data_IF_430925829081
#
_entry.id   IF_430925829081
#
_cell.length_a   1.000
_cell.length_b   1.000
_cell.length_c   1.000
_cell.angle_alpha   90.00
_cell.angle_beta   90.00
_cell.angle_gamma   90.00
#
_symmetry.space_group_name_H-M   'P 1'
#
loop_
_entity.id
_entity.type
_entity.pdbx_description
1 polymer ?
#
# COMPACT_ATOMS: atom_id res chain seq x y z
N UNK A 1 -2.98 46.37 -66.03
CA UNK A 1 -3.39 47.76 -65.46
C UNK A 1 -3.00 48.04 -64.31
N UNK A 2 -1.93 49.05 -64.46
CA UNK A 2 -1.40 49.08 -62.69
C UNK A 2 -2.43 50.06 -61.80
N UNK A 3 -2.81 49.53 -60.80
CA UNK A 3 -2.12 50.52 -59.33
C UNK A 3 -2.99 50.03 -57.90
N UNK A 4 -2.44 49.97 -57.21
CA UNK A 4 -2.05 50.56 -55.61
C UNK A 4 -3.23 50.53 -54.80
N UNK A 5 -3.27 49.49 -53.81
CA UNK A 5 -2.92 50.41 -52.45
C UNK A 5 -2.52 49.34 -51.27
N UNK A 6 -1.47 49.25 -50.66
CA UNK A 6 -0.80 48.88 -49.23
C UNK A 6 -1.71 49.73 -48.32
N UNK A 7 -2.47 48.98 -47.58
CA UNK A 7 -2.71 49.73 -46.40
C UNK A 7 -4.00 48.76 -45.74
N UNK A 8 -3.34 47.64 -44.95
CA UNK A 8 -4.29 47.44 -43.27
C UNK A 8 -3.84 46.02 -42.48
N UNK A 9 -2.32 47.16 -41.76
CA UNK A 9 -1.90 45.54 -40.79
C UNK A 9 -2.84 45.59 -39.77
N UNK A 10 -3.41 44.31 -39.60
CA UNK A 10 -4.16 43.96 -37.93
C UNK A 10 -5.58 44.76 -37.12
N UNK A 11 -5.92 44.17 -36.33
CA UNK A 11 -5.77 42.41 -35.77
C UNK A 11 -7.53 42.08 -35.46
N UNK A 12 -6.89 40.78 -35.96
CA UNK A 12 -7.88 39.47 -35.06
C UNK A 12 -6.82 38.40 -34.76
N UNK A 13 -6.13 38.59 -33.26
CA UNK A 13 -6.45 38.24 -31.98
C UNK A 13 -7.36 38.19 -31.60
N UNK A 14 -8.16 37.57 -31.31
CA UNK A 14 -9.11 36.44 -30.34
C UNK A 14 -9.81 35.76 -30.73
N UNK A 15 -9.47 34.48 -30.94
CA UNK A 15 -10.09 33.36 -30.48
C UNK A 15 -10.35 33.84 -29.01
N UNK A 16 -11.29 33.95 -28.51
CA UNK A 16 -11.85 33.69 -26.80
C UNK A 16 -11.48 32.27 -26.31
N UNK A 17 -9.98 32.27 -26.06
CA UNK A 17 -9.90 31.04 -24.96
C UNK A 17 -11.03 31.13 -23.88
N UNK A 18 -11.62 29.79 -24.05
CA UNK A 18 -12.92 29.60 -23.26
C UNK A 18 -12.58 28.94 -22.02
N UNK A 19 -12.32 30.13 -21.31
CA UNK A 19 -12.69 29.61 -19.86
C UNK A 19 -13.39 28.86 -19.27
N UNK A 20 -13.66 27.77 -19.43
CA UNK A 20 -14.00 26.72 -18.55
C UNK A 20 -13.58 26.82 -16.98
N UNK A 21 -14.00 27.61 -16.60
CA UNK A 21 -14.52 27.96 -15.30
C UNK A 21 -15.25 26.76 -15.00
N UNK A 22 -15.19 25.45 -14.66
CA UNK A 22 -15.94 24.44 -14.12
C UNK A 22 -15.22 24.55 -12.77
N UNK A 23 -15.74 25.49 -11.91
CA UNK A 23 -16.10 25.26 -10.22
C UNK A 23 -17.33 23.80 -10.36
N UNK A 24 -16.64 22.93 -10.31
CA UNK A 24 -17.13 21.79 -10.13
C UNK A 24 -17.29 21.42 -8.75
N UNK A 25 -18.47 21.85 -8.49
CA UNK A 25 -18.90 21.36 -7.34
C UNK A 25 -18.26 19.84 -6.48
N UNK A 26 -17.85 19.31 -5.69
CA UNK A 26 -17.54 17.94 -5.12
C UNK A 26 -18.76 17.65 -4.94
N UNK A 27 -19.68 16.78 -5.91
CA UNK A 27 -20.77 15.40 -5.36
C UNK A 27 -20.63 15.02 -3.95
N UNK A 28 -22.34 14.55 -3.31
CA UNK A 28 -22.19 14.53 -2.09
C UNK A 28 -21.88 12.88 -1.97
N UNK A 29 -21.66 12.73 -3.31
CA UNK A 29 -21.71 10.98 -3.67
C UNK A 29 -20.04 10.60 -3.37
N UNK A 30 -19.08 11.24 -3.41
CA UNK A 30 -17.70 11.34 -3.55
C UNK A 30 -17.19 10.79 -2.35
N UNK A 31 -17.26 11.02 -0.92
CA UNK A 31 -16.77 10.35 0.57
C UNK A 31 -16.93 9.17 0.09
N UNK A 32 -18.53 8.24 -0.17
CA UNK A 32 -18.83 7.34 -0.22
C UNK A 32 -18.29 6.51 -0.92
N UNK A 33 -17.92 6.82 -2.25
CA UNK A 33 -17.09 6.55 -3.55
C UNK A 33 -16.00 5.94 -2.93
N UNK A 34 -15.22 6.92 -2.16
CA UNK A 34 -13.92 7.23 -1.44
C UNK A 34 -13.53 5.64 -0.72
N UNK A 35 -14.74 5.21 0.10
CA UNK A 35 -15.26 4.61 1.27
C UNK A 35 -14.95 3.65 0.63
N UNK A 36 -16.03 2.95 -0.37
CA UNK A 36 -16.04 2.40 -1.45
C UNK A 36 -14.71 1.24 -1.88
N UNK A 37 -14.14 2.46 -2.18
CA UNK A 37 -12.29 2.38 -2.63
C UNK A 37 -11.48 1.96 -1.69
N UNK A 38 -11.37 2.27 -0.63
CA UNK A 38 -10.63 1.53 0.67
C UNK A 38 -11.31 0.17 0.78
N UNK A 39 -12.28 -0.13 1.09
CA UNK A 39 -12.32 -1.37 0.73
C UNK A 39 -12.25 -2.52 0.07
N UNK A 40 -12.58 -1.83 -0.97
CA UNK A 40 -11.50 -2.76 -2.44
C UNK A 40 -10.11 -2.71 -2.30
N UNK A 41 -9.38 -1.64 -1.89
CA UNK A 41 -7.80 -1.96 -1.49
C UNK A 41 -7.97 -2.77 -0.65
N UNK A 42 -8.35 -3.06 0.47
CA UNK A 42 -8.19 -4.70 1.66
C UNK A 42 -8.14 -5.58 0.73
N UNK A 43 -9.39 -5.32 -0.08
CA UNK A 43 -9.62 -6.86 -1.05
C UNK A 43 -8.54 -7.64 -2.00
N UNK A 44 -7.81 -6.18 -2.85
CA UNK A 44 -6.71 -5.89 -3.53
C UNK A 44 -5.56 -6.94 -2.79
N UNK A 45 -5.59 -6.23 -1.16
CA UNK A 45 -4.46 -6.65 -0.40
C UNK A 45 -4.26 -8.18 -0.09
N UNK A 46 -5.68 -8.70 0.36
CA UNK A 46 -5.64 -10.17 0.85
C UNK A 46 -5.45 -11.13 -0.32
N UNK A 47 -6.04 -10.53 -1.46
CA UNK A 47 -5.76 -11.02 -2.38
C UNK A 47 -4.34 -11.48 -3.33
N UNK A 48 -3.85 -10.60 -3.14
CA UNK A 48 -2.30 -10.48 -3.47
C UNK A 48 -1.61 -11.00 -2.41
N UNK A 49 -2.05 -11.27 -0.99
CA UNK A 49 -1.62 -12.04 0.29
C UNK A 49 -1.54 -13.76 -0.54
N UNK A 50 -3.09 -13.92 -0.26
CA UNK A 50 -3.09 -15.24 -0.73
C UNK A 50 -2.51 -15.82 -2.10
N UNK A 51 -2.16 -14.85 -3.48
CA UNK A 51 -1.45 -15.53 -4.45
C UNK A 51 0.20 -15.52 -4.20
N UNK A 52 0.91 -14.37 -3.17
CA UNK A 52 2.30 -14.76 -2.82
C UNK A 52 2.67 -16.11 -1.90
N UNK A 53 1.33 -16.65 -1.41
CA UNK A 53 1.48 -17.68 -0.27
C UNK A 53 1.42 -19.09 -1.44
N UNK A 54 0.45 -19.04 -2.12
CA UNK A 54 0.15 -20.24 -3.39
C UNK A 54 1.61 -20.26 -4.17
N UNK A 55 2.21 -19.23 -4.39
CA UNK A 55 3.25 -19.30 -5.51
C UNK A 55 4.74 -20.03 -4.07
N UNK A 56 4.42 -19.21 -3.23
CA UNK A 56 5.92 -19.82 -2.11
C UNK A 56 5.86 -21.33 -1.64
N UNK A 57 4.39 -21.83 -1.71
CA UNK A 57 3.93 -22.96 -1.10
C UNK A 57 4.40 -24.34 -2.43
N UNK A 58 4.01 -23.21 -3.38
CA UNK A 58 4.54 -24.37 -4.62
C UNK A 58 6.43 -24.46 -4.89
N UNK A 59 6.87 -23.03 -4.21
CA UNK A 59 8.35 -23.59 -4.34
C UNK A 59 8.75 -24.22 -3.57
N UNK A 60 8.39 -24.43 -2.24
CA UNK A 60 8.42 -24.99 -0.88
C UNK A 60 8.13 -26.93 -1.39
N UNK A 61 6.95 -27.18 -2.21
CA UNK A 61 6.59 -28.16 -2.92
C UNK A 61 7.96 -28.79 -3.97
N UNK A 62 8.21 -28.15 -4.39
CA UNK A 62 9.59 -28.29 -5.62
C UNK A 62 11.01 -28.37 -4.91
N UNK A 63 11.05 -27.73 -3.76
CA UNK A 63 12.19 -28.12 -2.86
C UNK A 63 11.78 -29.54 -2.09
N UNK A 64 11.27 -29.56 -1.87
CA UNK A 64 10.78 -31.10 -1.22
C UNK A 64 10.96 -31.65 -2.25
N UNK A 65 10.54 -32.15 -3.74
CA UNK A 65 10.38 -32.97 -4.65
C UNK A 65 12.17 -33.26 -5.19
N UNK A 66 13.06 -32.15 -5.06
CA UNK A 66 14.48 -31.97 -5.00
C UNK A 66 14.87 -32.45 -3.89
N UNK A 67 14.97 -32.77 -2.98
CA UNK A 67 15.06 -33.08 -1.31
C UNK A 67 15.13 -34.73 -1.66
N UNK A 68 13.59 -34.97 -1.89
CA UNK A 68 13.42 -36.41 -2.04
C UNK A 68 13.79 -37.49 -3.12
N UNK A 69 13.86 -36.54 -4.44
CA UNK A 69 13.74 -36.97 -6.15
C UNK A 69 15.68 -37.17 -6.11
N UNK A 70 16.09 -36.25 -5.49
CA UNK A 70 17.79 -36.25 -6.22
C UNK A 70 18.52 -36.17 -4.90
N UNK A 71 18.72 -35.45 -3.66
CA UNK A 71 19.16 -35.02 -2.77
C UNK A 71 19.23 -36.31 -2.08
N UNK A 72 18.09 -37.11 -1.42
CA UNK A 72 18.67 -38.09 -0.62
C UNK A 72 19.08 -39.28 -1.00
N UNK A 73 18.98 -39.40 -2.62
CA UNK A 73 19.58 -40.91 -3.27
C UNK A 73 21.36 -40.44 -3.12
N UNK A 74 21.50 -39.14 -3.59
CA UNK A 74 23.07 -39.09 -3.47
C UNK A 74 23.38 -38.71 -1.97
N UNK A 75 22.52 -38.33 -0.90
CA UNK A 75 22.97 -38.64 0.25
C UNK A 75 22.99 -39.74 0.40
N UNK A 76 22.36 -40.71 0.47
CA UNK A 76 22.51 -42.62 0.48
C UNK A 76 22.99 -43.20 0.09
N UNK A 77 23.93 -42.45 -1.63
CA UNK A 77 25.12 -43.42 -1.98
C UNK A 77 26.15 -43.12 -1.22
N UNK A 78 26.63 -41.57 -0.82
CA UNK A 78 27.86 -41.22 0.23
C UNK A 78 27.99 -41.69 1.30
N UNK A 79 26.38 -42.14 2.16
CA UNK A 79 26.71 -42.30 3.32
C UNK A 79 26.68 -44.18 3.19
N UNK A 80 26.39 -45.00 2.02
CA UNK A 80 27.34 -46.26 2.08
C UNK A 80 28.47 -46.00 1.69
N UNK A 81 29.34 -45.46 1.14
CA UNK A 81 30.73 -44.97 0.94
C UNK A 81 31.31 -45.02 2.71
N UNK A 82 31.03 -44.37 3.20
CA UNK A 82 31.50 -44.25 4.50
C UNK A 82 31.47 -45.49 5.04
N UNK A 83 33.19 -46.02 5.42
CA UNK A 83 33.85 -47.16 5.49
C UNK A 83 32.88 -48.05 6.95
N UNK A 84 32.95 -47.36 8.18
CA UNK A 84 32.22 -47.60 9.36
C UNK A 84 30.62 -48.38 8.95
N UNK A 85 30.08 -47.50 7.82
CA UNK A 85 28.70 -48.16 7.95
C UNK A 85 28.50 -49.34 6.46
N UNK A 86 30.05 -49.14 5.99
CA UNK A 86 29.92 -50.36 4.80
C UNK A 86 30.28 -51.53 5.75
N UNK A 87 30.91 -51.66 6.54
CA UNK A 87 31.38 -52.53 7.58
C UNK A 87 30.15 -53.09 8.33
N UNK A 88 29.53 -52.57 8.63
CA UNK A 88 28.18 -52.84 9.98
C UNK A 88 27.52 -52.86 9.00
N UNK A 89 27.29 -53.07 7.77
CA UNK A 89 26.20 -53.51 6.57
C UNK A 89 26.38 -54.72 6.52
N UNK A 90 28.05 -54.72 5.91
CA UNK A 90 28.20 -56.04 5.13
C UNK A 90 28.05 -57.28 6.44
N UNK A 91 28.38 -57.04 7.80
CA UNK A 91 28.29 -57.70 9.06
C UNK A 91 26.78 -58.05 8.94
N UNK A 92 26.09 -57.19 8.79
CA UNK A 92 24.28 -57.63 9.00
C UNK A 92 24.11 -58.27 8.35
N UNK A 93 24.72 -58.41 6.79
CA UNK A 93 23.88 -58.94 5.65
C UNK A 93 24.14 -60.51 6.08
N UNK A 94 25.63 -60.64 6.37
CA UNK A 94 26.80 -61.61 6.42
C UNK A 94 25.89 -62.84 8.07
N UNK A 95 25.28 -62.06 8.64
CA UNK A 95 24.97 -62.71 9.85
C UNK A 95 23.69 -63.09 9.82
N UNK A 96 22.56 -62.42 8.87
CA UNK A 96 21.45 -62.87 8.35
C UNK A 96 20.24 -63.20 9.54
N UNK A 97 20.74 -62.06 10.26
CA UNK A 97 19.87 -61.60 11.58
C UNK A 97 18.94 -60.84 11.70
N UNK A 98 17.77 -61.39 12.01
CA UNK A 98 16.33 -59.93 12.07
C UNK A 98 16.55 -58.97 12.87
N UNK A 99 17.23 -59.31 14.66
CA UNK A 99 17.63 -58.84 15.13
C UNK A 99 18.44 -57.83 14.82
N UNK A 100 19.51 -58.15 14.38
CA UNK A 100 20.69 -57.70 13.67
C UNK A 100 19.92 -56.29 12.65
N UNK A 101 19.77 -56.51 12.09
CA UNK A 101 18.92 -55.73 11.26
C UNK A 101 18.00 -54.87 11.60
N UNK A 102 17.03 -54.80 12.65
CA UNK A 102 16.16 -54.34 13.26
C UNK A 102 17.07 -53.27 14.20
N UNK A 103 18.04 -53.74 14.81
CA UNK A 103 18.87 -52.79 15.89
C UNK A 103 19.15 -51.80 14.95
N UNK A 104 20.11 -52.10 13.37
CA UNK A 104 21.10 -51.37 12.56
C UNK A 104 19.90 -50.40 12.43
N UNK A 105 18.73 -50.53 11.92
CA UNK A 105 17.75 -49.11 10.92
C UNK A 105 17.18 -48.34 12.02
N UNK A 106 16.77 -49.07 13.45
CA UNK A 106 16.49 -47.67 14.90
C UNK A 106 17.90 -47.13 15.17
N UNK A 107 18.97 -47.75 14.95
CA UNK A 107 20.40 -46.98 15.67
C UNK A 107 20.36 -45.96 14.15
N UNK A 108 20.42 -46.34 13.14
CA UNK A 108 20.66 -45.42 11.87
C UNK A 108 19.92 -44.72 11.28
N UNK A 109 18.72 -45.21 11.30
CA UNK A 109 17.22 -44.65 10.80
C UNK A 109 17.02 -43.08 11.52
N UNK A 110 17.29 -43.07 12.97
CA UNK A 110 16.80 -41.76 13.57
C UNK A 110 17.84 -40.38 12.62
N UNK A 111 19.59 -41.16 12.89
CA UNK A 111 20.64 -40.20 12.47
C UNK A 111 20.30 -39.77 10.52
N UNK A 112 19.77 -40.67 10.03
CA UNK A 112 19.62 -40.31 8.57
C UNK A 112 18.44 -39.47 8.21
N UNK A 113 17.40 -39.40 9.54
CA UNK A 113 16.21 -38.89 9.45
C UNK A 113 16.40 -37.12 9.99
N UNK A 114 17.17 -37.22 10.76
CA UNK A 114 18.21 -36.23 10.84
C UNK A 114 18.73 -34.77 10.51
N UNK A 115 19.41 -35.69 9.37
CA UNK A 115 20.26 -34.85 8.74
C UNK A 115 19.62 -34.83 7.27
N UNK A 116 18.43 -35.41 6.77
CA UNK A 116 17.26 -35.04 5.70
C UNK A 116 16.77 -33.83 6.09
N UNK A 117 16.15 -33.77 7.67
CA UNK A 117 15.38 -32.71 8.37
C UNK A 117 16.11 -30.94 8.32
N UNK A 118 17.57 -31.39 9.05
CA UNK A 118 18.48 -30.51 8.77
C UNK A 118 18.39 -29.47 7.24
N UNK A 119 18.67 -30.68 6.31
CA UNK A 119 18.67 -30.03 4.85
C UNK A 119 17.38 -29.67 4.20
N UNK A 120 16.59 -30.17 5.02
CA UNK A 120 15.05 -29.52 4.52
C UNK A 120 15.04 -27.82 4.96
N UNK A 121 15.37 -27.98 6.13
CA UNK A 121 14.85 -26.67 6.78
C UNK A 121 16.35 -25.63 6.13
N UNK A 122 17.17 -25.85 5.83
CA UNK A 122 18.54 -25.25 5.56
C UNK A 122 17.68 -24.77 4.01
N UNK A 123 17.14 -25.29 3.00
CA UNK A 123 16.49 -24.94 1.37
C UNK A 123 15.46 -24.55 1.79
N UNK A 124 14.58 -24.56 3.10
CA UNK A 124 12.90 -23.83 2.94
C UNK A 124 13.02 -23.07 3.92
N UNK A 125 13.97 -22.36 4.70
CA UNK A 125 13.87 -21.16 5.31
C UNK A 125 14.79 -20.16 4.75
N UNK A 126 15.49 -20.08 4.29
CA UNK A 126 15.37 -18.68 3.30
C UNK A 126 14.05 -18.68 2.10
N UNK A 127 13.15 -19.46 1.77
CA UNK A 127 12.05 -19.26 1.54
C UNK A 127 10.96 -18.10 2.10
N UNK A 128 10.65 -19.17 3.42
CA UNK A 128 10.25 -18.04 4.52
C UNK A 128 10.45 -17.11 5.13
N UNK A 129 12.21 -16.50 4.58
CA UNK A 129 12.53 -15.39 4.94
C UNK A 129 12.33 -14.16 4.03
N UNK A 130 12.30 -15.21 2.46
CA UNK A 130 11.41 -14.39 2.00
C UNK A 130 10.15 -13.89 1.28
N UNK A 131 9.28 -14.78 1.75
CA UNK A 131 7.91 -14.34 1.85
C UNK A 131 7.68 -13.94 3.02
N UNK A 132 8.18 -13.49 4.12
CA UNK A 132 7.65 -12.40 5.30
C UNK A 132 7.82 -11.38 4.57
N UNK A 133 9.24 -11.41 4.19
CA UNK A 133 10.16 -9.91 3.68
C UNK A 133 9.14 -9.40 2.45
N UNK A 134 8.61 -10.12 1.57
CA UNK A 134 7.43 -9.81 0.00
C UNK A 134 6.36 -9.33 1.27
N UNK A 135 5.89 -10.31 1.38
CA UNK A 135 4.43 -9.90 2.49
C UNK A 135 4.42 -8.78 3.61
N UNK A 136 5.34 -8.80 3.97
CA UNK A 136 5.30 -7.38 5.10
C UNK A 136 5.12 -6.16 3.85
N UNK A 137 6.46 -5.88 3.03
CA UNK A 137 6.17 -4.97 1.91
C UNK A 137 5.35 -4.54 0.73
N UNK A 138 4.12 -6.14 0.85
CA UNK A 138 3.37 -5.63 0.31
C UNK A 138 1.97 -4.89 1.16
N UNK A 139 2.33 -5.12 2.39
CA UNK A 139 1.25 -4.90 3.34
C UNK A 139 1.61 -3.02 3.49
N UNK A 140 2.93 -2.74 3.77
CA UNK A 140 3.11 -1.41 3.92
C UNK A 140 2.72 -0.86 2.56
N UNK A 141 2.61 -0.77 1.36
CA UNK A 141 2.04 -0.53 0.26
C UNK A 141 0.65 -0.45 0.77
N UNK A 142 0.18 -1.25 0.76
CA UNK A 142 -1.86 -1.28 0.98
C UNK A 142 -1.98 -0.43 1.94
N UNK A 143 -1.20 -0.15 3.31
CA UNK A 143 -1.33 0.51 4.34
C UNK A 143 -1.25 1.85 3.95
N UNK A 144 -0.34 2.80 3.60
CA UNK A 144 0.20 3.49 2.35
C UNK A 144 -1.23 3.97 1.74
N UNK A 145 -1.51 3.29 0.65
CA UNK A 145 -2.85 3.20 -0.24
C UNK A 145 -3.95 3.87 0.88
N UNK A 146 -4.44 2.85 1.70
CA UNK A 146 -5.08 3.09 2.58
C UNK A 146 -5.23 4.58 3.54
N UNK A 147 -4.04 5.09 4.24
CA UNK A 147 -3.81 6.54 4.46
C UNK A 147 -4.04 7.35 3.73
N UNK A 148 -3.73 7.27 2.18
CA UNK A 148 -4.25 8.37 1.29
C UNK A 148 -5.46 8.07 0.45
N UNK A 149 -6.08 7.10 0.66
CA UNK A 149 -8.00 7.27 0.57
C UNK A 149 -8.32 8.02 1.46
N UNK A 150 -8.02 7.71 3.04
CA UNK A 150 -8.78 7.96 3.89
C UNK A 150 -8.50 9.51 3.96
N UNK A 151 -7.28 9.75 3.84
CA UNK A 151 -6.93 11.35 3.59
C UNK A 151 -7.82 11.98 2.62
N UNK A 152 -8.31 11.63 1.19
CA UNK A 152 -9.05 12.00 0.34
C UNK A 152 -10.82 12.13 0.83
N UNK A 153 -11.02 10.79 1.45
CA UNK A 153 -12.16 10.77 2.23
C UNK A 153 -12.75 11.87 2.60
N UNK A 154 -11.95 12.00 3.98
CA UNK A 154 -11.94 13.28 5.10
C UNK A 154 -12.14 14.75 3.80
N UNK A 155 -11.25 14.75 3.21
CA UNK A 155 -11.06 16.00 2.21
C UNK A 155 -12.18 16.31 1.65
N UNK A 156 -13.11 14.83 0.98
CA UNK A 156 -14.28 14.97 0.34
C UNK A 156 -15.63 15.23 1.21
N UNK A 157 -15.20 14.51 2.19
CA UNK A 157 -16.36 14.48 2.96
C UNK A 157 -16.38 15.88 3.88
N UNK A 158 -15.38 16.98 3.93
CA UNK A 158 -15.35 18.20 4.48
C UNK A 158 -15.76 18.90 3.31
N UNK A 159 -15.63 19.06 2.34
CA UNK A 159 -15.87 19.64 0.59
C UNK A 159 -17.21 19.77 0.75
N UNK A 160 -18.08 17.86 0.70
CA UNK A 160 -19.42 18.11 0.38
C UNK A 160 -20.10 18.46 1.56
N UNK A 161 -19.60 18.70 2.79
CA UNK A 161 -20.24 19.63 3.94
C UNK A 161 -20.46 21.18 3.94
N UNK A 162 -19.24 21.84 3.26
CA UNK A 162 -19.14 22.99 2.78
C UNK A 162 -19.91 23.73 1.45
N UNK A 163 -19.97 22.38 1.14
CA UNK A 163 -20.72 22.88 -0.10
C UNK A 163 -21.96 22.70 -0.07
N UNK A 164 -22.86 21.93 1.02
CA UNK A 164 -24.20 21.62 1.65
C UNK A 164 -24.12 22.91 2.41
N UNK A 165 -23.32 23.71 3.32
CA UNK A 165 -23.53 24.66 4.46
C UNK A 165 -23.82 26.31 3.53
N UNK A 166 -23.41 26.14 2.09
CA UNK A 166 -23.63 27.47 1.20
C UNK A 166 -25.03 27.40 0.64
N UNK A 167 -25.32 26.75 0.54
CA UNK A 167 -26.71 26.04 -0.23
C UNK A 167 -28.00 26.60 0.95
N UNK A 168 -27.74 26.18 2.22
CA UNK A 168 -29.09 25.98 3.06
C UNK A 168 -29.02 27.61 3.61
N UNK A 169 -28.05 28.72 4.11
CA UNK A 169 -27.72 29.43 5.07
C UNK A 169 -28.35 30.81 3.38
N UNK A 170 -28.35 30.28 2.39
CA UNK A 170 -28.61 31.34 1.42
C UNK A 170 -30.35 31.62 1.44
N UNK A 171 -31.21 30.08 1.81
CA UNK A 171 -32.05 30.06 1.42
C UNK A 171 -32.63 30.20 2.65
N UNK A 172 -32.50 30.51 4.23
CA UNK A 172 -32.84 30.57 5.41
C UNK A 172 -32.86 31.46 6.23
N UNK A 173 -32.01 32.60 5.50
CA UNK A 173 -32.55 34.08 6.84
C UNK A 173 -32.76 34.85 5.16
N UNK A 174 -33.25 35.20 5.04
CA UNK A 174 -33.87 36.23 4.19
C UNK A 174 -33.92 37.81 4.50
N UNK A 175 -32.49 38.49 5.29
CA UNK A 175 -31.98 39.47 5.90
C UNK A 175 -30.98 39.90 4.82
N UNK A 176 -31.80 41.21 4.31
CA UNK A 176 -31.08 42.11 3.54
C UNK A 176 -29.86 42.73 4.69
N UNK A 177 -29.09 42.89 5.60
CA UNK A 177 -28.31 43.59 6.16
C UNK A 177 -26.78 43.42 5.74
N UNK A 178 -26.29 44.59 5.00
CA UNK A 178 -24.97 44.84 4.40
C UNK A 178 -23.80 44.51 5.43
N UNK A 179 -23.86 44.88 6.15
CA UNK A 179 -22.47 44.31 7.82
C UNK A 179 -22.03 43.13 7.97
N UNK A 180 -23.66 42.35 7.99
CA UNK A 180 -23.08 40.49 8.28
C UNK A 180 -22.38 40.15 6.45
N UNK A 181 -23.06 40.68 5.43
CA UNK A 181 -22.36 39.72 4.14
C UNK A 181 -21.00 40.64 4.39
N UNK A 182 -20.53 41.52 4.54
CA UNK A 182 -19.34 42.34 4.30
C UNK A 182 -18.40 41.41 5.08
N UNK A 183 -18.83 40.87 6.08
CA UNK A 183 -17.67 40.13 7.45
C UNK A 183 -17.86 38.82 6.80
N UNK A 184 -18.77 38.30 6.49
CA UNK A 184 -18.40 37.07 5.70
C UNK A 184 -17.91 36.81 4.66
N UNK A 185 -17.45 37.65 3.91
CA UNK A 185 -17.15 38.14 2.38
C UNK A 185 -15.72 38.12 2.91
N UNK A 186 -15.56 38.72 4.07
CA UNK A 186 -13.43 38.74 4.57
C UNK A 186 -12.96 37.78 5.06
N UNK A 187 -14.25 37.04 5.53
CA UNK A 187 -13.57 35.80 6.73
C UNK A 187 -13.33 34.58 5.62
N UNK A 188 -14.44 34.65 4.17
CA UNK A 188 -14.36 33.57 2.84
C UNK A 188 -12.89 34.13 2.19
N UNK A 189 -12.57 35.35 2.26
CA UNK A 189 -11.53 35.98 1.68
C UNK A 189 -10.06 35.77 1.91
N UNK A 190 -9.85 35.41 3.53
CA UNK A 190 -8.80 35.02 4.34
C UNK A 190 -8.82 33.47 4.40
N UNK A 191 -9.81 33.12 4.16
CA UNK A 191 -9.62 31.56 4.20
C UNK A 191 -9.30 30.81 2.61
N UNK A 192 -9.42 31.75 1.29
CA UNK A 192 -9.35 31.68 0.09
C UNK A 192 -7.65 32.47 0.00
N UNK A 193 -7.16 33.23 0.60
CA UNK A 193 -5.46 33.41 0.52
C UNK A 193 -5.19 32.16 1.26
N UNK A 194 -5.42 31.36 2.26
CA UNK A 194 -4.98 30.55 2.88
C UNK A 194 -4.54 29.37 2.10
N UNK A 195 -5.77 29.06 0.77
CA UNK A 195 -5.59 28.11 0.07
C UNK A 195 -4.63 28.04 -1.04
N UNK A 196 -4.64 29.55 -1.74
CA UNK A 196 -3.70 29.12 -2.85
C UNK A 196 -2.26 29.66 -2.76
N UNK A 197 -1.55 29.65 -1.91
CA UNK A 197 -0.22 29.50 -1.56
C UNK A 197 0.30 28.40 -1.57
N UNK A 198 1.14 27.98 -2.36
CA UNK A 198 2.25 26.70 -2.54
C UNK A 198 3.61 27.11 -2.55
N UNK A 199 3.69 27.11 -0.88
CA UNK A 199 5.06 26.34 -0.67
C UNK A 199 5.04 26.86 0.60
N UNK A 200 6.14 25.86 1.39
CA UNK A 200 5.97 25.88 3.13
C UNK A 200 4.86 25.75 3.84
N UNK A 201 4.64 24.83 4.29
CA UNK A 201 3.58 24.42 5.49
C UNK A 201 3.96 24.33 7.21
N UNK A 202 4.99 24.40 6.91
CA UNK A 202 5.44 24.47 8.76
C UNK A 202 5.70 25.83 9.64
N UNK A 203 5.62 27.15 8.61
CA UNK A 203 6.18 28.63 9.26
C UNK A 203 4.49 29.50 9.63
N UNK A 204 3.62 29.13 8.66
CA UNK A 204 2.13 29.27 8.96
C UNK A 204 1.50 28.84 10.06
N UNK A 205 1.81 27.56 10.62
CA UNK A 205 0.92 27.04 11.90
C UNK A 205 0.80 27.85 12.83
N UNK A 206 1.77 28.05 13.17
CA UNK A 206 1.96 29.22 14.46
C UNK A 206 1.77 30.40 14.11
N UNK A 207 2.05 30.98 12.72
CA UNK A 207 1.15 32.25 12.50
C UNK A 207 -0.71 32.40 12.96
N UNK A 208 -1.41 31.14 12.06
CA UNK A 208 -2.31 30.76 12.83
C UNK A 208 -3.04 30.72 13.78
N UNK A 209 -2.17 29.89 14.87
CA UNK A 209 -2.22 29.65 16.39
C UNK A 209 -2.07 31.29 17.08
N UNK A 210 -1.37 32.10 16.47
CA UNK A 210 -1.37 33.41 17.37
C UNK A 210 -2.07 34.51 16.69
N UNK A 211 -3.12 34.10 15.51
CA UNK A 211 -4.31 35.25 15.61
C UNK A 211 -5.65 34.48 15.72
N UNK A 212 -5.60 33.14 16.11
CA UNK A 212 -6.69 32.39 17.13
C UNK A 212 -6.96 32.78 18.17
N UNK A 213 -5.57 33.00 19.12
CA UNK A 213 -5.04 32.98 20.79
C UNK A 213 -5.28 34.77 20.56
N UNK A 214 -5.42 35.60 19.25
CA UNK A 214 -5.59 36.97 19.70
C UNK A 214 -7.04 37.59 19.79
N UNK A 215 -7.56 36.57 18.59
CA UNK A 215 -9.15 36.99 18.90
C UNK A 215 -9.98 36.14 19.85
N UNK A 216 -9.47 35.57 20.59
CA UNK A 216 -9.66 34.08 22.09
C UNK A 216 -9.93 35.63 23.23
N UNK A 217 -8.63 36.38 23.09
CA UNK A 217 -8.46 37.29 23.71
C UNK A 217 -9.18 38.62 23.59
N UNK A 218 -9.55 39.08 23.05
CA UNK A 218 -10.51 39.96 22.29
C UNK A 218 -12.15 39.48 22.72
N UNK A 219 -12.25 38.56 23.10
CA UNK A 219 -13.49 38.27 23.32
C UNK A 219 -13.76 37.72 24.81
N UNK A 220 -12.66 37.87 25.77
CA UNK A 220 -12.68 37.90 27.19
C UNK A 220 -12.47 39.18 27.89
N UNK A 221 -12.34 40.48 27.00
CA UNK A 221 -12.73 41.29 27.64
C UNK A 221 -13.89 41.88 27.11
#
# INVERSE_FOLDING_TARGET
MSRNRLTQILPYCLFPLLLISSCVSIPREAPELSGELGKRISAIEDSHISLLRLFMDEKRTKVDDFLMKEWVPLFAEELFKEDAIKKAWSAICTSDSDEDKLKFLTMLGPKIQERINKKRTELIQPLDELELTIERKVRDEYTQARAINNSITSFLASASKVAESRDRYLNMLGIHDEKVSNALDEADGAVAELVKGTKDKAEKLDSFIEKVDGIIKKLKE
#
